data_IF_141304067118
#
_entry.id   IF_141304067118
#
_cell.length_a   1.000
_cell.length_b   1.000
_cell.length_c   1.000
_cell.angle_alpha   90.00
_cell.angle_beta   90.00
_cell.angle_gamma   90.00
#
_symmetry.space_group_name_H-M   'P 1'
#
loop_
_entity.id
_entity.type
_entity.pdbx_description
1 polymer ?
#
# COMPACT_ATOMS: atom_id res chain seq x y z
N UNK A 1 -40.41 -11.31 74.17
CA UNK A 1 -40.39 -9.98 72.92
C UNK A 1 -39.08 -10.63 72.36
N UNK A 2 -39.01 -10.34 70.69
CA UNK A 2 -38.36 -11.14 69.93
C UNK A 2 -37.83 -9.64 69.37
N UNK A 3 -36.08 -9.84 69.42
CA UNK A 3 -35.74 -8.71 68.71
C UNK A 3 -35.38 -9.16 67.07
N UNK A 4 -35.80 -8.34 66.12
CA UNK A 4 -35.96 -7.68 65.11
C UNK A 4 -34.39 -7.28 64.55
N UNK A 5 -33.86 -8.38 64.19
CA UNK A 5 -32.57 -7.55 63.61
C UNK A 5 -32.72 -7.09 61.84
N UNK A 6 -32.34 -5.91 61.49
CA UNK A 6 -32.23 -5.76 60.45
C UNK A 6 -31.27 -5.64 59.76
N UNK A 7 -30.62 -6.21 58.99
CA UNK A 7 -29.84 -6.53 57.63
C UNK A 7 -30.14 -5.46 56.99
N UNK A 8 -29.32 -4.30 57.10
CA UNK A 8 -28.70 -3.60 55.77
C UNK A 8 -27.93 -4.40 54.91
N UNK A 9 -28.83 -4.30 54.07
CA UNK A 9 -28.55 -4.47 52.38
C UNK A 9 -27.42 -3.30 51.58
N UNK A 10 -26.21 -2.99 51.80
CA UNK A 10 -25.20 -1.75 50.99
C UNK A 10 -25.35 -2.93 49.58
N UNK A 11 -26.20 -2.19 48.65
CA UNK A 11 -25.90 -1.95 47.52
C UNK A 11 -24.72 -1.42 46.98
N UNK A 12 -24.17 -2.29 45.88
CA UNK A 12 -22.80 -1.51 45.64
C UNK A 12 -22.94 -1.93 43.62
N UNK A 13 -23.22 -0.18 43.72
CA UNK A 13 -23.77 0.51 42.39
C UNK A 13 -22.26 0.51 41.72
N UNK A 14 -21.99 -0.72 41.02
CA UNK A 14 -20.93 -0.76 39.89
C UNK A 14 -21.14 0.38 38.79
N UNK A 15 -20.73 1.68 39.25
CA UNK A 15 -20.85 2.90 37.70
C UNK A 15 -20.02 2.20 36.99
N UNK A 16 -20.62 1.53 35.97
CA UNK A 16 -19.20 1.26 34.58
C UNK A 16 -19.37 2.78 33.71
N UNK A 17 -18.34 3.41 34.03
CA UNK A 17 -17.60 4.62 33.06
C UNK A 17 -17.22 3.88 31.88
N UNK A 18 -18.48 3.85 31.05
CA UNK A 18 -18.23 4.45 29.65
C UNK A 18 -17.08 5.07 29.00
N UNK A 19 -15.75 5.30 29.26
CA UNK A 19 -15.12 5.47 28.50
C UNK A 19 -15.60 5.86 26.65
N UNK A 20 -16.55 6.78 26.44
CA UNK A 20 -16.37 6.98 24.99
C UNK A 20 -15.44 7.95 24.44
N UNK A 21 -14.36 6.88 23.70
CA UNK A 21 -13.58 8.04 23.39
C UNK A 21 -13.73 8.86 22.26
N UNK A 22 -13.72 9.91 21.95
CA UNK A 22 -13.83 11.41 21.22
C UNK A 22 -13.82 10.82 20.03
N UNK A 23 -15.12 11.37 19.09
CA UNK A 23 -14.77 10.82 17.42
C UNK A 23 -13.36 11.37 16.69
N UNK A 24 -12.82 12.39 17.32
CA UNK A 24 -11.91 12.66 16.67
C UNK A 24 -10.47 11.41 17.04
N UNK A 25 -10.34 11.25 18.13
CA UNK A 25 -9.45 9.96 18.27
C UNK A 25 -9.75 8.61 17.61
N UNK A 26 -11.10 8.53 17.33
CA UNK A 26 -11.02 7.65 16.72
C UNK A 26 -11.03 7.60 14.54
N UNK A 27 -11.22 8.66 14.48
CA UNK A 27 -11.15 9.02 13.25
C UNK A 27 -9.63 8.88 12.84
N UNK A 28 -8.60 9.46 13.94
CA UNK A 28 -6.97 9.50 14.03
C UNK A 28 -6.29 8.12 13.95
N UNK A 29 -6.84 7.42 15.22
CA UNK A 29 -7.34 5.68 14.89
C UNK A 29 -6.50 4.98 13.60
N UNK A 30 -9.06 5.22 13.01
CA UNK A 30 -8.43 4.70 11.74
C UNK A 30 -7.83 4.80 10.52
N UNK A 31 -7.26 6.37 10.49
CA UNK A 31 -6.20 6.83 9.46
C UNK A 31 -4.83 6.58 10.16
N UNK A 32 -4.82 6.14 11.02
CA UNK A 32 -3.41 5.63 11.58
C UNK A 32 -3.22 4.12 11.24
N UNK A 33 -4.37 3.60 10.72
CA UNK A 33 -4.81 1.82 10.65
C UNK A 33 -4.19 2.21 8.92
N UNK A 34 -4.73 3.10 8.05
CA UNK A 34 -4.85 3.27 6.86
C UNK A 34 -3.68 3.40 6.06
N UNK A 35 -2.58 4.25 7.08
CA UNK A 35 -2.06 4.76 6.82
C UNK A 35 -0.40 3.51 6.72
N UNK A 36 -0.30 2.56 7.69
CA UNK A 36 0.47 1.40 7.80
C UNK A 36 -0.41 0.49 6.39
N UNK A 37 -1.20 0.13 6.44
CA UNK A 37 -1.89 -0.59 5.32
C UNK A 37 -1.67 -0.28 3.79
N UNK A 38 -1.52 1.24 3.56
CA UNK A 38 -0.99 1.86 2.14
C UNK A 38 0.73 1.59 2.59
N UNK A 39 1.47 1.85 3.03
CA UNK A 39 3.10 1.17 3.25
C UNK A 39 2.71 0.12 3.50
N UNK A 40 2.14 -1.05 3.71
CA UNK A 40 2.41 -2.58 3.32
C UNK A 40 1.91 -2.86 1.47
N UNK A 41 1.29 -1.94 1.65
CA UNK A 41 0.41 -1.99 0.02
C UNK A 41 2.07 -1.73 -1.21
N UNK A 42 2.72 -0.75 -0.51
CA UNK A 42 3.27 -0.08 -1.25
C UNK A 42 4.61 -0.83 -1.34
N UNK A 43 5.43 -1.28 0.06
CA UNK A 43 5.89 -2.63 -0.15
C UNK A 43 5.87 -3.68 -0.27
N UNK A 44 4.72 -4.33 -0.72
CA UNK A 44 3.92 -5.88 -1.72
C UNK A 44 4.38 -5.11 -2.86
N UNK A 45 4.19 -4.02 -3.75
CA UNK A 45 4.40 -3.37 -4.77
C UNK A 45 5.73 -4.08 -5.19
N UNK A 46 6.75 -3.22 -4.42
CA UNK A 46 8.16 -3.45 -4.61
C UNK A 46 8.57 -4.97 -4.67
N UNK A 47 8.45 -5.43 -3.76
CA UNK A 47 8.54 -6.81 -3.27
C UNK A 47 8.09 -7.37 -4.88
N UNK A 48 7.13 -7.75 -5.45
CA UNK A 48 6.36 -7.92 -6.60
C UNK A 48 7.03 -7.91 -7.86
N UNK A 49 7.48 -6.56 -7.66
CA UNK A 49 8.18 -5.73 -8.84
C UNK A 49 9.50 -6.24 -8.88
N UNK A 50 10.06 -6.29 -7.89
CA UNK A 50 11.19 -7.06 -7.96
C UNK A 50 11.89 -8.22 -8.06
N UNK A 51 11.42 -8.98 -7.70
CA UNK A 51 10.60 -10.53 -7.59
C UNK A 51 10.08 -11.28 -9.02
N UNK A 52 9.57 -10.18 -9.91
CA UNK A 52 9.27 -10.34 -11.32
C UNK A 52 7.58 -11.40 -11.28
N UNK A 53 7.47 -11.39 -9.71
CA UNK A 53 5.97 -12.44 -9.71
C UNK A 53 4.65 -11.43 -9.82
N UNK A 54 4.31 -11.72 -11.38
CA UNK A 54 3.34 -10.77 -12.05
C UNK A 54 2.05 -11.39 -11.14
N UNK A 55 1.60 -12.24 -10.81
CA UNK A 55 0.42 -12.49 -9.99
C UNK A 55 0.38 -11.41 -9.10
N UNK A 56 1.15 -11.60 -8.32
CA UNK A 56 0.98 -10.41 -6.77
C UNK A 56 1.45 -9.29 -7.06
N UNK A 57 1.95 -8.79 -8.19
CA UNK A 57 1.99 -7.59 -8.84
C UNK A 57 0.23 -6.77 -8.97
N UNK A 58 0.06 -7.58 -10.00
CA UNK A 58 -1.60 -7.85 -10.70
C UNK A 58 -2.59 -7.27 -9.59
N UNK A 59 -2.54 -8.37 -8.80
CA UNK A 59 -3.22 -8.32 -7.30
C UNK A 59 -3.61 -7.20 -6.73
N UNK A 60 -2.52 -6.48 -6.52
CA UNK A 60 -2.06 -5.26 -5.74
C UNK A 60 -2.71 -3.56 -6.19
N UNK A 61 -3.59 -4.01 -7.74
CA UNK A 61 -4.20 -3.02 -8.19
C UNK A 61 -6.01 -3.07 -8.05
N UNK A 62 -6.34 -2.48 -8.64
CA UNK A 62 -7.95 -2.64 -8.82
C UNK A 62 -8.15 -3.14 -9.66
N UNK A 63 -9.43 -3.89 -9.83
CA UNK A 63 -9.48 -4.38 -11.16
C UNK A 63 -9.65 -4.19 -12.34
N UNK A 64 -9.84 -2.57 -12.26
CA UNK A 64 -9.55 -1.60 -13.69
C UNK A 64 -8.49 -0.70 -13.50
N UNK A 65 -7.36 -1.25 -12.70
CA UNK A 65 -6.04 0.05 -12.34
C UNK A 65 -5.10 -0.22 -13.34
N UNK A 66 -4.47 0.63 -13.60
CA UNK A 66 -3.38 0.93 -14.48
C UNK A 66 -2.24 1.33 -14.04
N UNK A 67 -0.64 1.23 -14.66
CA UNK A 67 0.17 1.87 -14.80
C UNK A 67 0.45 2.71 -16.26
N UNK A 68 0.84 4.16 -15.39
CA UNK A 68 0.85 5.10 -16.53
C UNK A 68 -0.39 6.15 -16.22
N UNK A 69 -0.51 6.94 -17.69
CA UNK A 69 -1.58 7.76 -17.68
C UNK A 69 -1.90 8.16 -19.47
N UNK A 70 -2.77 8.60 -19.40
CA UNK A 70 -3.00 8.92 -21.00
C UNK A 70 -3.11 7.53 -22.35
N UNK A 71 -2.61 7.33 -23.18
CA UNK A 71 -2.98 6.86 -24.63
C UNK A 71 -2.31 5.54 -24.31
N UNK A 72 -0.83 6.05 -23.16
CA UNK A 72 0.25 4.13 -23.45
C UNK A 72 -0.42 3.92 -21.74
N UNK A 73 -1.12 3.98 -20.93
CA UNK A 73 -1.57 3.71 -20.01
C UNK A 73 -1.78 2.08 -20.40
N UNK A 74 -1.25 0.89 -19.32
CA UNK A 74 -1.96 -0.14 -19.36
C UNK A 74 -2.72 -0.68 -18.02
N UNK A 75 -4.00 -1.10 -18.66
CA UNK A 75 -5.02 -1.21 -17.98
C UNK A 75 -5.89 -2.92 -17.76
N UNK A 76 -5.78 -2.55 -16.53
CA UNK A 76 -6.02 -3.77 -15.71
C UNK A 76 -5.52 -4.83 -15.61
N UNK A 77 -5.44 -5.77 -14.40
CA UNK A 77 -5.02 -6.88 -13.34
C UNK A 77 -4.40 -7.89 -14.97
N UNK A 78 -4.79 -8.21 -16.33
CA UNK A 78 -4.48 -8.84 -16.93
C UNK A 78 -3.38 -8.31 -17.60
N UNK A 79 -3.56 -7.00 -18.42
CA UNK A 79 -2.45 -6.66 -18.83
C UNK A 79 -1.13 -6.37 -17.90
N UNK A 80 -1.63 -6.17 -16.37
CA UNK A 80 0.02 -5.33 -15.74
C UNK A 80 0.20 -6.54 -15.81
N UNK A 81 -0.22 -7.78 -15.45
CA UNK A 81 0.54 -9.22 -15.31
C UNK A 81 1.29 -9.51 -16.73
N UNK A 82 0.80 -9.03 -17.62
CA UNK A 82 1.94 -9.24 -18.73
C UNK A 82 2.37 -8.58 -19.01
N UNK A 83 2.57 -7.31 -18.47
CA UNK A 83 3.61 -6.07 -18.76
C UNK A 83 4.74 -6.97 -17.50
N UNK A 84 4.47 -7.36 -16.15
CA UNK A 84 5.83 -7.52 -15.52
C UNK A 84 6.08 -8.87 -16.11
N UNK A 85 5.43 -9.66 -16.35
CA UNK A 85 5.56 -11.43 -16.66
C UNK A 85 7.11 -11.16 -18.36
N UNK A 86 6.49 -10.23 -19.28
CA UNK A 86 7.16 -10.16 -20.41
C UNK A 86 8.75 -9.08 -20.21
N UNK A 87 8.51 -8.71 -18.91
CA UNK A 87 9.63 -7.79 -18.38
C UNK A 87 10.83 -8.82 -17.68
N UNK A 88 10.29 -9.86 -16.94
CA UNK A 88 10.96 -10.85 -16.54
C UNK A 88 11.64 -11.46 -17.64
N UNK A 89 10.25 -12.31 -18.31
CA UNK A 89 11.18 -13.23 -19.76
C UNK A 89 12.26 -12.45 -20.75
N UNK A 90 12.34 -11.09 -20.41
CA UNK A 90 13.22 -10.45 -21.12
C UNK A 90 14.94 -10.08 -20.25
N UNK A 91 14.67 -10.16 -19.12
CA UNK A 91 15.71 -9.99 -18.02
C UNK A 91 16.80 -11.40 -18.36
N UNK A 92 16.03 -12.60 -17.98
CA UNK A 92 16.13 -13.98 -17.93
C UNK A 92 16.54 -14.45 -19.76
N UNK A 93 16.28 -13.91 -20.46
CA UNK A 93 16.57 -14.12 -21.65
C UNK A 93 18.05 -13.23 -22.27
N UNK A 94 18.28 -12.16 -21.42
CA UNK A 94 19.88 -11.17 -21.29
C UNK A 94 21.02 -12.47 -20.35
N UNK A 95 20.07 -12.72 -19.29
CA UNK A 95 21.21 -13.95 -18.79
C UNK A 95 21.61 -15.05 -19.86
N UNK A 96 20.81 -14.91 -20.64
CA UNK A 96 22.05 -16.78 -21.61
C UNK A 96 22.77 -15.94 -22.27
N UNK A 97 22.93 -14.86 -22.16
CA UNK A 97 23.84 -14.35 -23.63
C UNK A 97 24.92 -13.60 -22.77
N UNK A 98 25.75 -14.20 -21.76
CA UNK A 98 27.15 -14.06 -20.54
C UNK A 98 27.28 -12.60 -20.66
N UNK A 99 26.31 -11.95 -20.80
CA UNK A 99 25.93 -10.43 -19.62
C UNK A 99 25.06 -10.99 -18.87
N UNK A 100 25.51 -11.33 -17.50
CA UNK A 100 25.42 -11.03 -16.15
C UNK A 100 23.88 -9.84 -16.16
N UNK A 101 22.67 -10.29 -16.45
CA UNK A 101 21.67 -8.79 -15.92
C UNK A 101 22.10 -8.56 -14.32
N UNK A 102 22.31 -6.96 -14.26
CA UNK A 102 22.44 -6.95 -13.55
C UNK A 102 21.16 -6.91 -12.64
N UNK A 103 20.98 -7.33 -11.38
CA UNK A 103 19.54 -7.47 -10.48
C UNK A 103 19.74 -5.91 -10.39
N UNK A 104 18.57 -5.45 -10.07
CA UNK A 104 18.08 -3.71 -10.10
C UNK A 104 16.92 -4.04 -8.68
N UNK A 105 17.14 -3.24 -7.95
CA UNK A 105 16.25 -2.88 -6.74
C UNK A 105 15.84 -1.75 -7.27
N UNK A 106 14.37 -1.44 -6.40
CA UNK A 106 13.48 -0.06 -6.87
C UNK A 106 13.64 0.12 -5.25
N UNK A 107 14.28 1.38 -5.45
CA UNK A 107 14.00 2.16 -4.03
C UNK A 107 13.23 3.00 -3.69
N UNK A 108 12.29 3.57 -3.10
CA UNK A 108 11.25 4.50 -2.45
C UNK A 108 11.32 5.24 -1.11
N UNK A 109 11.36 6.42 -1.43
CA UNK A 109 11.88 7.12 -0.11
C UNK A 109 10.84 8.38 -0.48
N UNK A 110 11.30 9.17 1.03
CA UNK A 110 10.26 10.05 1.16
C UNK A 110 8.97 10.20 0.86
N UNK A 111 7.83 8.98 1.50
CA UNK A 111 6.64 8.71 1.65
C UNK A 111 5.57 9.95 1.95
N UNK A 112 4.28 10.63 0.99
CA UNK A 112 3.78 11.29 2.06
C UNK A 112 2.25 10.76 1.33
N UNK A 113 1.58 10.49 2.40
CA UNK A 113 -0.41 10.17 1.67
C UNK A 113 -1.05 10.85 2.19
N UNK A 114 -1.85 11.82 0.98
CA UNK A 114 -2.09 12.43 1.39
C UNK A 114 -4.17 11.36 1.12
N UNK A 115 -4.74 11.85 2.44
CA UNK A 115 -6.11 11.13 2.35
C UNK A 115 -7.22 12.33 1.70
N UNK A 116 -8.14 11.49 0.44
CA UNK A 116 -9.21 12.54 0.23
C UNK A 116 -10.23 12.74 0.38
N UNK A 117 -10.64 10.83 0.64
CA UNK A 117 -11.65 10.72 2.33
C UNK A 117 -11.68 9.62 2.42
N UNK A 118 -12.76 8.89 3.08
CA UNK A 118 -12.61 7.32 3.46
C UNK A 118 -12.41 6.06 2.59
N UNK A 119 -12.43 6.47 1.49
CA UNK A 119 -12.04 5.52 0.31
C UNK A 119 -10.59 5.86 -0.74
N UNK A 120 -10.39 7.05 -0.49
CA UNK A 120 -9.43 7.38 -1.54
C UNK A 120 -8.38 7.85 -0.61
N UNK A 121 -6.94 7.81 -1.29
CA UNK A 121 -5.79 8.33 -1.18
C UNK A 121 -5.12 8.89 -2.16
N UNK A 122 -3.99 9.67 -1.78
CA UNK A 122 -2.80 9.61 -3.00
C UNK A 122 -1.53 9.34 -2.26
N UNK A 123 -0.87 8.26 -2.79
CA UNK A 123 0.66 7.78 -2.19
C UNK A 123 1.80 8.83 -3.11
N UNK A 124 2.28 9.54 -2.10
CA UNK A 124 3.66 10.51 -3.03
C UNK A 124 4.82 10.23 -2.64
N UNK A 125 6.14 9.51 -3.80
CA UNK A 125 7.44 9.19 -3.22
C UNK A 125 8.35 9.83 -4.35
N UNK A 126 9.26 9.55 -3.75
CA UNK A 126 10.87 9.79 -4.88
C UNK A 126 11.25 8.06 -5.16
N UNK A 127 11.27 8.04 -6.51
CA UNK A 127 11.89 6.33 -6.82
C UNK A 127 13.10 6.15 -7.57
N UNK A 128 14.06 5.29 -7.41
CA UNK A 128 15.11 5.39 -8.03
C UNK A 128 15.01 3.70 -8.17
N UNK A 129 15.93 3.13 -9.93
CA UNK A 129 16.28 1.96 -9.85
C UNK A 129 17.92 1.92 -9.75
N UNK A 130 18.43 0.29 -9.10
CA UNK A 130 19.78 0.97 -8.71
C UNK A 130 19.92 -0.69 -8.97
N UNK A 131 21.48 -0.66 -9.51
CA UNK A 131 21.86 -1.97 -10.12
C UNK A 131 22.56 -2.41 -8.41
N UNK A 132 22.47 -4.02 -8.11
CA UNK A 132 22.99 -4.50 -7.55
C UNK A 132 24.28 -4.34 -7.23
N UNK A 133 24.86 -4.60 -8.49
CA UNK A 133 26.61 -4.70 -8.51
C UNK A 133 26.72 -3.34 -8.87
N UNK A 134 27.39 -2.92 -8.22
CA UNK A 134 28.15 -0.82 -8.43
C UNK A 134 27.24 -0.18 -7.59
N UNK A 135 26.04 -0.20 -7.45
CA UNK A 135 25.27 0.64 -7.10
C UNK A 135 24.85 2.22 -7.32
N UNK A 136 24.73 1.91 -9.06
CA UNK A 136 24.30 2.62 -10.06
C UNK A 136 23.11 2.91 -10.64
N UNK A 137 22.90 4.16 -10.17
CA UNK A 137 21.35 4.23 -10.77
C UNK A 137 20.94 4.26 -12.26
N UNK A 138 19.97 3.54 -12.29
CA UNK A 138 19.51 3.24 -13.38
C UNK A 138 18.68 4.34 -14.31
N UNK A 139 17.60 4.73 -12.96
CA UNK A 139 16.46 5.89 -13.22
C UNK A 139 16.35 6.33 -11.71
N UNK A 140 15.32 7.51 -12.04
CA UNK A 140 15.23 7.80 -11.25
C UNK A 140 13.97 9.11 -11.11
N UNK A 141 12.93 9.14 -10.41
CA UNK A 141 11.91 9.94 -10.87
C UNK A 141 10.82 10.43 -9.43
N UNK A 142 9.64 11.19 -9.69
CA UNK A 142 8.52 11.16 -8.65
C UNK A 142 7.71 10.43 -9.40
N UNK A 143 6.88 9.73 -7.95
CA UNK A 143 5.91 9.14 -8.07
C UNK A 143 4.29 10.10 -7.45
N UNK A 144 3.40 9.54 -8.51
CA UNK A 144 1.87 10.22 -7.21
C UNK A 144 1.02 8.69 -7.59
N UNK A 145 0.43 7.71 -7.36
CA UNK A 145 -0.27 7.05 -6.82
C UNK A 145 -1.44 7.34 -6.54
N UNK A 146 -2.82 7.12 -7.04
CA UNK A 146 -3.90 6.99 -6.70
C UNK A 146 -4.15 5.79 -6.20
N UNK A 147 -5.10 5.77 -4.81
CA UNK A 147 -5.00 4.68 -4.02
C UNK A 147 -6.94 4.51 -4.00
N UNK A 148 -7.39 3.33 -4.41
CA UNK A 148 -8.81 3.17 -3.55
C UNK A 148 -9.07 2.02 -2.67
N UNK A 149 -9.92 2.01 -2.04
CA UNK A 149 -10.31 0.77 -0.99
C UNK A 149 -11.62 0.37 -1.50
N UNK A 150 -11.47 -0.90 -1.49
CA UNK A 150 -12.50 -1.97 -2.12
C UNK A 150 -12.86 -2.82 -1.32
N UNK A 151 -13.91 -2.83 -0.70
CA UNK A 151 -13.77 -3.93 0.55
C UNK A 151 -13.13 -3.84 1.71
N UNK A 152 -12.83 -2.55 2.21
CA UNK A 152 -12.15 -2.86 3.45
C UNK A 152 -10.27 -3.03 2.92
N UNK A 153 -10.27 -3.14 1.90
CA UNK A 153 -8.63 -3.19 1.29
C UNK A 153 -8.29 -2.30 0.38
N UNK A 154 -7.28 -1.50 0.84
CA UNK A 154 -6.41 -0.60 -0.33
C UNK A 154 -5.45 -1.07 -1.03
N UNK A 155 -5.85 -0.48 -2.41
CA UNK A 155 -5.41 -0.80 -4.08
C UNK A 155 -4.98 -0.02 -4.19
N UNK A 156 -4.35 0.15 -5.70
CA UNK A 156 -3.60 0.98 -6.54
C UNK A 156 -4.84 1.40 -7.48
N UNK A 157 -5.35 2.69 -7.76
CA UNK A 157 -6.14 2.45 -9.25
C UNK A 157 -4.90 2.90 -9.86
N UNK A 158 -3.99 3.97 -9.75
CA UNK A 158 -3.01 4.65 -10.59
C UNK A 158 -1.95 4.51 -10.21
N UNK A 159 -1.10 3.95 -11.07
CA UNK A 159 0.52 3.97 -11.08
C UNK A 159 1.35 4.47 -11.63
N UNK A 160 1.49 6.05 -11.52
CA UNK A 160 2.06 6.93 -12.04
C UNK A 160 3.13 7.43 -11.51
N UNK A 161 4.65 6.80 -12.41
CA UNK A 161 6.22 6.80 -12.13
C UNK A 161 6.85 8.35 -12.73
N UNK A 162 6.11 8.95 -13.42
CA UNK A 162 6.29 10.34 -13.92
C UNK A 162 5.28 11.40 -14.09
N UNK A 163 4.71 11.64 -13.26
CA UNK A 163 3.75 12.98 -13.13
C UNK A 163 4.00 14.09 -14.05
N UNK A 164 3.49 14.07 -15.07
CA UNK A 164 3.28 15.71 -15.21
C UNK A 164 2.55 16.77 -14.42
N UNK A 165 3.28 17.73 -14.12
CA UNK A 165 3.13 18.52 -12.94
C UNK A 165 1.87 19.71 -13.57
#
# INVERSE_FOLDING_TARGET
MPRIRLIAFSGIVLMALMVSAPLAAEKDLVRAQDRVEIERLMWRYIQALDSGNAEAYAALFAPDGQFGRGATAIKGREALKKMVADARQKLDADKKSDKKPARMFHVVTNPHIEFIDKDHARYHAYWMGVFASGGDVTSAGREVNELVRINGQWLISVRDVDPQD
#
